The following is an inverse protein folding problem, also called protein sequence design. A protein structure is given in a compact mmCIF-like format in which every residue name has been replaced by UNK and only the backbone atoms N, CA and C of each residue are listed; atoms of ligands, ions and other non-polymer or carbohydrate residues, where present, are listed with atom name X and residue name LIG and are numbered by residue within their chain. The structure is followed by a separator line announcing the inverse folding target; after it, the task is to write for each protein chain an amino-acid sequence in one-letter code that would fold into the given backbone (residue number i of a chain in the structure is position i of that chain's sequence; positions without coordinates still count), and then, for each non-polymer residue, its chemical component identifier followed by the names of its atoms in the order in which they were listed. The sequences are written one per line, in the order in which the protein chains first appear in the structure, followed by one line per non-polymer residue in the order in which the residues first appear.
data_IF_222444757265
#
_entry.id   IF_222444757265
#
_cell.length_a   1.000
_cell.length_b   1.000
_cell.length_c   1.000
_cell.angle_alpha   90.00
_cell.angle_beta   90.00
_cell.angle_gamma   90.00
#
_symmetry.space_group_name_H-M   'P 1'
#
loop_
_entity.id
_entity.type
_entity.pdbx_description
1 polymer ?
#
# COMPACT_ATOMS: atom_id res chain seq x y z
N UNK A 1 2.31 -20.01 -19.17
CA UNK A 1 2.68 -19.03 -18.39
C UNK A 1 1.12 -18.19 -18.41
N UNK A 2 0.93 -17.72 -16.78
CA UNK A 2 -0.66 -17.42 -16.55
C UNK A 2 -0.55 -16.11 -17.36
N UNK A 3 -1.70 -15.88 -17.65
CA UNK A 3 -2.14 -14.56 -18.26
C UNK A 3 -2.32 -13.38 -17.30
N UNK A 4 -1.99 -12.09 -17.66
CA UNK A 4 -2.27 -11.08 -17.16
C UNK A 4 -3.64 -10.27 -17.22
N UNK A 5 -4.20 -10.03 -16.18
CA UNK A 5 -5.56 -9.43 -16.59
C UNK A 5 -5.11 -8.14 -16.03
N UNK A 6 -5.97 -7.34 -17.10
CA UNK A 6 -5.86 -5.32 -16.90
C UNK A 6 -7.04 -4.87 -16.39
N UNK A 7 -6.97 -4.44 -15.20
CA UNK A 7 -7.84 -3.39 -14.67
C UNK A 7 -7.63 -1.93 -14.69
N UNK A 8 -8.19 -1.35 -15.26
CA UNK A 8 -8.57 0.23 -15.49
C UNK A 8 -8.32 1.07 -13.88
N UNK A 9 -7.93 2.25 -13.91
CA UNK A 9 -7.52 3.30 -12.69
C UNK A 9 -9.42 3.18 -12.05
N UNK A 10 -9.33 2.55 -10.80
CA UNK A 10 -10.77 2.16 -10.11
C UNK A 10 -11.42 1.24 -9.86
N UNK A 11 -11.30 0.32 -11.16
CA UNK A 11 -11.88 -1.16 -11.36
C UNK A 11 -11.27 -2.48 -9.84
N UNK A 12 -12.18 -2.55 -9.50
CA UNK A 12 -12.54 -3.88 -8.56
C UNK A 12 -12.05 -4.89 -9.19
N UNK A 13 -11.02 -5.93 -8.21
CA UNK A 13 -10.49 -6.70 -8.30
C UNK A 13 -11.14 -7.92 -7.70
N UNK A 14 -11.24 -7.75 -6.38
CA UNK A 14 -12.02 -8.40 -5.49
C UNK A 14 -13.15 -8.01 -4.60
N UNK A 15 -13.94 -8.42 -4.46
CA UNK A 15 -15.24 -7.45 -3.37
C UNK A 15 -15.22 -8.14 -1.99
N UNK A 16 -15.70 -7.53 -0.93
CA UNK A 16 -15.80 -8.21 0.85
C UNK A 16 -16.96 -8.78 0.31
N UNK A 17 -16.22 -10.29 0.73
CA UNK A 17 -17.68 -11.53 1.07
C UNK A 17 -17.55 -12.37 -0.33
N UNK A 18 -16.63 -11.83 -1.39
CA UNK A 18 -16.52 -13.14 -2.69
C UNK A 18 -15.78 -14.11 -2.14
N UNK A 19 -15.93 -15.01 -2.96
CA UNK A 19 -15.16 -16.32 -2.71
C UNK A 19 -13.85 -16.04 -3.06
N UNK A 20 -13.12 -16.17 -1.86
CA UNK A 20 -11.46 -16.24 -1.81
C UNK A 20 -10.68 -17.33 -2.39
N UNK A 21 -9.80 -17.70 -2.65
CA UNK A 21 -9.31 -18.86 -3.17
C UNK A 21 -7.91 -18.66 -4.14
N UNK A 22 -7.87 -17.33 -4.50
CA UNK A 22 -6.84 -17.40 -5.41
C UNK A 22 -5.87 -16.04 -4.65
N UNK A 23 -4.69 -16.06 -5.55
CA UNK A 23 -3.63 -15.22 -4.96
C UNK A 23 -3.28 -14.55 -6.20
N UNK A 24 -3.18 -13.05 -6.19
CA UNK A 24 -2.74 -12.01 -6.98
C UNK A 24 -1.59 -11.67 -6.66
N UNK A 25 -0.98 -11.20 -8.19
CA UNK A 25 0.72 -10.35 -8.34
C UNK A 25 0.34 -8.98 -9.12
N UNK A 26 0.93 -7.98 -8.32
CA UNK A 26 0.97 -6.49 -9.30
C UNK A 26 2.12 -6.79 -10.51
N UNK A 27 1.73 -6.84 -11.48
CA UNK A 27 2.88 -7.15 -12.22
C UNK A 27 3.38 -5.50 -12.72
N UNK A 28 2.69 -4.49 -12.83
CA UNK A 28 2.36 -2.83 -13.16
C UNK A 28 1.44 -2.51 -12.44
N UNK A 29 1.83 -1.16 -11.79
CA UNK A 29 0.53 -0.40 -11.40
C UNK A 29 0.76 -0.86 -10.10
N UNK A 30 -0.52 -0.42 -9.09
CA UNK A 30 -0.60 -0.29 -7.55
C UNK A 30 -2.15 -0.55 -7.19
N UNK A 31 -2.38 -1.45 -6.31
CA UNK A 31 -3.31 -1.74 -5.98
C UNK A 31 -3.63 -1.18 -4.47
N UNK A 32 -5.27 -1.02 -3.68
CA UNK A 32 -5.09 -0.84 -2.75
C UNK A 32 -6.19 -1.96 -2.08
N UNK A 33 -5.87 -2.26 -0.81
CA UNK A 33 -6.88 -3.00 -0.01
C UNK A 33 -7.24 -2.29 1.06
N UNK A 34 -8.63 -2.47 1.06
CA UNK A 34 -9.49 -1.67 2.16
C UNK A 34 -10.87 -2.21 2.53
N UNK A 35 -11.61 -1.26 3.80
CA UNK A 35 -12.96 -1.96 4.41
C UNK A 35 -13.79 -0.38 4.13
N UNK A 36 -14.74 -0.81 4.38
CA UNK A 36 -16.02 0.28 4.57
C UNK A 36 -16.30 0.14 6.16
N UNK A 37 -16.11 1.14 7.04
CA UNK A 37 -16.59 1.38 8.06
C UNK A 37 -17.98 1.13 7.75
N UNK A 38 -18.53 1.32 9.08
CA UNK A 38 -20.13 1.41 9.52
C UNK A 38 -20.89 2.91 9.02
N UNK A 39 -19.86 3.65 9.64
CA UNK A 39 -20.24 5.25 9.46
C UNK A 39 -19.99 5.62 7.70
N UNK A 40 -19.55 4.96 6.21
CA UNK A 40 -19.49 4.72 5.34
C UNK A 40 -17.85 5.28 4.73
N UNK A 41 -17.08 5.91 6.11
CA UNK A 41 -15.62 6.24 5.43
C UNK A 41 -14.67 4.75 5.04
N UNK A 42 -14.14 5.01 4.21
CA UNK A 42 -13.12 4.02 3.94
C UNK A 42 -11.74 3.92 4.57
N UNK A 43 -11.27 3.01 4.94
CA UNK A 43 -10.05 2.76 5.89
C UNK A 43 -9.26 2.15 4.80
N UNK A 44 -7.56 1.93 4.24
CA UNK A 44 -7.44 1.18 3.65
C UNK A 44 -6.23 0.87 4.70
N UNK A 45 -5.91 -0.52 4.22
CA UNK A 45 -5.26 -1.62 4.97
C UNK A 45 -4.05 -1.66 4.69
N UNK A 46 -4.08 -1.87 3.00
CA UNK A 46 -2.47 -2.10 3.10
C UNK A 46 -2.69 -1.04 1.25
N UNK A 47 -1.46 -0.94 0.43
CA UNK A 47 -1.21 -1.09 -0.95
C UNK A 47 -0.40 -2.27 -0.88
N UNK A 48 -0.68 -2.22 -2.35
CA UNK A 48 0.53 -3.57 -3.27
C UNK A 48 0.89 -2.62 -4.72
N UNK A 49 2.33 -2.52 -4.19
CA UNK A 49 3.19 -1.98 -5.85
C UNK A 49 3.74 -3.62 -6.78
N UNK A 50 4.10 -3.23 -7.66
CA UNK A 50 4.35 -3.93 -8.52
C UNK A 50 5.33 -4.71 -7.86
N UNK A 51 5.63 -6.02 -8.66
CA UNK A 51 6.17 -7.32 -7.66
C UNK A 51 5.37 -8.00 -6.46
N UNK A 52 4.21 -7.63 -5.87
CA UNK A 52 4.19 -7.64 -4.89
C UNK A 52 2.62 -8.62 -5.04
N UNK A 53 2.19 -9.93 -3.77
CA UNK A 53 1.35 -10.90 -3.85
C UNK A 53 0.80 -10.13 -2.89
N UNK A 54 -0.61 -10.11 -3.16
CA UNK A 54 -2.30 -10.26 -2.21
C UNK A 54 -2.94 -11.35 -2.28
N UNK A 55 -4.47 -10.94 -1.70
CA UNK A 55 -5.36 -12.37 -1.76
C UNK A 55 -4.90 -13.28 -0.81
N UNK A 56 -3.97 -12.99 0.27
CA UNK A 56 -3.93 -14.20 1.29
C UNK A 56 -5.34 -13.75 2.43
N UNK A 57 -5.86 -15.14 2.13
CA UNK A 57 -7.36 -15.16 3.11
C UNK A 57 -6.99 -16.50 4.17
N UNK A 58 -7.68 -16.61 5.40
CA UNK A 58 -7.92 -17.27 5.94
C UNK A 58 -8.77 -18.06 5.93
N UNK A 59 -9.77 -17.74 4.98
CA UNK A 59 -11.63 -18.31 5.61
C UNK A 59 -11.27 -18.23 3.63
N UNK A 60 -12.92 -18.91 3.38
CA UNK A 60 -13.36 -18.96 2.13
C UNK A 60 -13.62 -18.07 1.35
N UNK A 61 -13.57 -16.70 1.96
CA UNK A 61 -14.12 -15.32 1.48
C UNK A 61 -12.98 -14.69 1.87
N UNK A 62 -12.98 -13.06 0.64
CA UNK A 62 -12.15 -12.16 0.74
C UNK A 62 -13.07 -11.00 2.34
N UNK A 63 -12.28 -10.83 3.03
CA UNK A 63 -12.43 -9.55 4.44
C UNK A 63 -12.37 -8.29 4.01
N UNK A 64 -11.98 -8.01 2.51
CA UNK A 64 -11.29 -6.66 2.04
C UNK A 64 -11.87 -6.48 0.75
N UNK A 65 -11.86 -5.11 0.30
CA UNK A 65 -11.78 -5.05 -1.14
C UNK A 65 -10.74 -5.07 -1.48
N UNK A 66 -10.31 -5.18 -3.11
CA UNK A 66 -9.14 -4.93 -3.69
C UNK A 66 -9.81 -4.21 -4.90
N UNK A 67 -8.67 -3.17 -5.09
CA UNK A 67 -9.03 -2.31 -6.08
C UNK A 67 -7.78 -1.51 -6.77
N UNK A 68 -7.79 -1.24 -8.07
CA UNK A 68 -6.73 -1.00 -8.75
C UNK A 68 -6.90 0.37 -8.33
N UNK A 69 -5.69 0.87 -8.15
CA UNK A 69 -5.22 2.68 -8.13
C UNK A 69 -5.03 3.16 -9.51
N UNK A 70 -4.26 2.54 -10.40
CA UNK A 70 -4.17 3.66 -11.56
C UNK A 70 -4.65 1.95 -12.57
N UNK A 71 -4.16 2.20 -14.09
CA UNK A 71 -3.75 1.17 -14.87
C UNK A 71 -2.82 -0.05 -14.37
N UNK A 72 -3.63 -0.80 -14.08
CA UNK A 72 -3.08 -2.03 -13.25
C UNK A 72 -2.60 -3.03 -14.16
N UNK A 73 -1.81 -4.23 -14.12
CA UNK A 73 -1.92 -5.74 -14.34
C UNK A 73 -1.91 -6.54 -13.19
N UNK A 74 -2.01 -7.44 -13.41
CA UNK A 74 -2.38 -8.67 -12.30
C UNK A 74 -2.34 -9.89 -12.63
N UNK A 75 -1.39 -10.83 -12.28
CA UNK A 75 -1.68 -11.92 -12.83
C UNK A 75 -2.36 -13.02 -11.27
N UNK A 76 -2.94 -13.76 -11.47
CA UNK A 76 -4.00 -13.97 -10.85
C UNK A 76 -3.70 -15.77 -10.87
N UNK A 77 -3.11 -16.40 -9.65
CA UNK A 77 -2.60 -17.75 -9.47
C UNK A 77 -3.27 -18.54 -8.02
N UNK A 78 -3.47 -19.50 -8.40
CA UNK A 78 -4.01 -20.25 -7.78
C UNK A 78 -3.21 -21.67 -6.53
N UNK A 79 -2.79 -21.63 -5.78
CA UNK A 79 -2.07 -23.06 -5.19
C UNK A 79 -2.35 -24.30 -5.94
N UNK A 80 -1.28 -25.01 -6.51
CA UNK A 80 -1.52 -25.89 -7.47
C UNK A 80 -1.70 -27.07 -6.09
N UNK A 81 -2.92 -27.74 -5.95
CA UNK A 81 -2.57 -28.77 -4.94
C UNK A 81 -1.34 -29.94 -5.61
N UNK A 82 -0.84 -30.53 -4.06
CA UNK A 82 0.48 -31.33 -3.98
C UNK A 82 1.46 -30.47 -4.14
N UNK A 83 1.53 -29.40 -4.56
CA UNK A 83 2.89 -28.57 -4.05
C UNK A 83 3.32 -28.10 -2.55
N UNK A 84 4.70 -28.05 -2.62
CA UNK A 84 5.03 -27.50 -1.28
C UNK A 84 4.38 -26.08 -1.25
N UNK A 85 3.23 -25.82 -1.24
CA UNK A 85 2.88 -24.28 -1.63
C UNK A 85 3.55 -23.10 -0.04
N UNK A 86 3.87 -24.12 1.02
CA UNK A 86 4.09 -23.27 2.20
C UNK A 86 5.35 -23.10 1.93
N UNK A 87 6.30 -23.40 1.36
CA UNK A 87 7.66 -22.98 0.99
C UNK A 87 7.75 -21.69 0.36
N UNK A 88 7.30 -21.48 -1.20
CA UNK A 88 6.75 -20.52 -1.73
C UNK A 88 5.99 -19.07 -0.97
N UNK A 89 4.89 -19.49 -0.35
CA UNK A 89 3.96 -18.77 -0.42
C UNK A 89 4.06 -18.32 1.64
N UNK A 90 4.40 -18.91 2.31
CA UNK A 90 4.48 -18.55 3.60
C UNK A 90 5.31 -17.44 4.14
N UNK A 91 7.37 -17.34 2.89
CA UNK A 91 7.43 -15.85 2.98
C UNK A 91 7.08 -14.84 2.69
N UNK A 92 5.68 -14.75 1.58
CA UNK A 92 5.14 -13.83 0.98
C UNK A 92 4.56 -13.36 1.64
N UNK A 93 3.26 -14.54 2.89
CA UNK A 93 2.37 -13.77 4.03
C UNK A 93 3.21 -13.33 4.69
N UNK A 94 4.08 -13.57 6.04
CA UNK A 94 5.02 -13.53 6.55
C UNK A 94 5.70 -11.97 6.55
N UNK A 95 6.03 -11.14 4.99
CA UNK A 95 6.31 -10.30 4.89
C UNK A 95 4.77 -9.43 4.63
N UNK A 96 3.89 -9.90 4.37
CA UNK A 96 2.54 -9.27 4.37
C UNK A 96 2.05 -8.90 5.95
N UNK A 97 2.52 -9.71 6.87
CA UNK A 97 2.16 -9.84 8.03
C UNK A 97 2.53 -8.73 9.34
N UNK A 98 4.15 -9.03 8.71
CA UNK A 98 5.03 -7.56 9.37
C UNK A 98 4.99 -6.25 9.03
N UNK A 99 4.28 -6.35 7.32
CA UNK A 99 4.35 -4.48 7.25
C UNK A 99 2.49 -4.71 8.23
N UNK A 100 1.55 -5.40 7.86
CA UNK A 100 0.51 -4.61 8.73
C UNK A 100 0.86 -4.60 10.22
N UNK A 101 1.44 -5.48 11.17
CA UNK A 101 2.35 -4.59 12.54
C UNK A 101 2.97 -3.34 12.45
N UNK A 102 3.90 -3.14 11.63
CA UNK A 102 4.93 -1.85 11.35
C UNK A 102 3.61 -1.28 11.14
N UNK A 103 2.49 -0.95 10.13
CA UNK A 103 1.93 -0.08 10.01
C UNK A 103 0.72 -0.11 11.40
N UNK A 104 0.49 -0.68 12.09
CA UNK A 104 0.01 -0.36 13.26
C UNK A 104 0.71 0.21 14.52
N UNK A 105 2.00 0.29 14.38
CA UNK A 105 2.73 1.08 14.93
C UNK A 105 3.01 2.36 14.21
N UNK A 106 2.61 2.54 13.35
CA UNK A 106 2.19 3.85 12.08
C UNK A 106 1.00 4.55 12.79
N UNK A 107 -0.16 4.17 13.07
CA UNK A 107 -1.23 4.57 13.38
C UNK A 107 -1.05 4.81 15.08
N UNK A 108 -0.63 4.59 15.66
CA UNK A 108 -0.20 4.78 17.03
C UNK A 108 0.57 5.63 17.31
N UNK A 109 1.12 6.22 16.11
CA UNK A 109 1.97 7.60 16.64
C UNK A 109 1.24 8.87 17.24
N UNK A 110 1.52 9.42 17.97
CA UNK A 110 0.66 10.39 18.40
C UNK A 110 0.38 12.23 16.95
N UNK A 111 1.77 12.16 16.03
CA UNK A 111 1.36 13.10 15.62
C UNK A 111 1.35 13.18 13.36
N UNK A 112 0.42 13.63 13.15
CA UNK A 112 0.33 13.50 12.04
C UNK A 112 2.06 13.57 10.92
N UNK A 113 2.76 14.57 11.15
CA UNK A 113 4.05 14.67 10.42
C UNK A 113 4.79 13.15 10.69
N UNK A 114 5.02 12.74 11.83
CA UNK A 114 5.39 11.04 11.94
C UNK A 114 5.17 10.18 11.57
N UNK A 115 3.63 10.00 11.23
CA UNK A 115 3.29 9.26 10.51
C UNK A 115 3.30 9.30 8.74
N UNK A 116 2.75 10.60 8.20
CA UNK A 116 3.53 10.81 6.82
C UNK A 116 5.07 10.35 6.38
N UNK A 117 5.69 10.99 7.26
CA UNK A 117 7.34 10.61 7.19
C UNK A 117 7.56 9.04 7.12
N UNK A 118 6.96 8.14 8.04
CA UNK A 118 7.02 7.00 8.22
C UNK A 118 6.87 5.90 7.04
N UNK A 119 5.74 6.56 6.48
CA UNK A 119 4.75 6.20 5.25
C UNK A 119 6.04 6.24 4.12
N UNK A 120 6.02 7.53 4.05
CA UNK A 120 7.34 8.03 2.98
C UNK A 120 8.64 7.30 2.80
N UNK A 121 8.96 6.77 4.47
CA UNK A 121 10.07 6.12 4.45
C UNK A 121 10.09 4.32 3.35
N UNK A 122 8.89 4.23 4.37
CA UNK A 122 8.32 3.16 4.10
C UNK A 122 7.96 2.42 2.34
N UNK A 123 7.66 3.84 1.94
CA UNK A 123 7.16 3.29 0.35
C UNK A 123 8.52 4.20 -0.23
N UNK A 124 9.78 4.28 0.27
CA UNK A 124 11.20 4.36 -1.05
C UNK A 124 11.70 2.95 -0.50
N UNK A 125 11.94 2.38 0.74
CA UNK A 125 12.08 1.07 0.34
C UNK A 125 11.61 -0.02 -0.33
N UNK A 126 10.47 0.29 -0.06
CA UNK A 126 9.72 -0.77 -0.94
C UNK A 126 10.32 -0.58 -2.38
N UNK A 127 10.42 0.61 -2.63
CA UNK A 127 11.27 1.17 -4.43
C UNK A 127 12.58 0.99 -4.28
N UNK A 128 13.38 0.08 -3.31
CA UNK A 128 14.53 -0.29 -3.27
C UNK A 128 15.54 1.04 -2.94
N UNK A 129 14.74 1.99 -1.75
CA UNK A 129 15.69 3.27 -1.17
C UNK A 129 15.86 4.06 -1.97
N UNK A 130 15.36 4.41 -3.04
CA UNK A 130 15.68 5.27 -3.88
C UNK A 130 15.58 6.49 -3.23
N UNK A 131 15.81 7.58 -3.40
CA UNK A 131 15.77 9.21 -3.24
C UNK A 131 14.06 9.73 -3.92
N UNK A 132 14.39 9.33 -5.10
CA UNK A 132 12.70 9.50 -6.27
C UNK A 132 11.70 8.09 -5.71
N UNK A 133 11.00 8.63 -5.27
CA UNK A 133 9.45 8.11 -4.80
C UNK A 133 8.48 7.71 -5.37
N UNK A 134 8.01 7.51 -5.97
CA UNK A 134 6.83 6.66 -6.55
C UNK A 134 5.50 6.83 -5.59
N UNK A 135 4.22 7.80 -6.02
CA UNK A 135 2.91 7.56 -5.44
C UNK A 135 2.09 7.25 -6.13
N UNK A 136 1.49 5.99 -6.29
CA UNK A 136 0.60 5.73 -7.06
C UNK A 136 -1.04 6.69 -6.73
N UNK A 137 -0.85 6.31 -5.14
CA UNK A 137 -2.13 6.98 -4.35
C UNK A 137 -2.55 8.11 -4.05
N UNK A 138 -3.35 8.42 -4.02
CA UNK A 138 -4.15 10.10 -3.98
C UNK A 138 -3.49 10.38 -2.45
N UNK A 139 -3.40 12.18 -2.50
CA UNK A 139 -3.46 12.25 -1.06
C UNK A 139 -4.78 11.81 0.35
N UNK A 140 -5.38 11.57 -0.46
CA UNK A 140 -7.14 11.30 0.14
C UNK A 140 -6.71 9.66 0.49
N UNK A 141 -6.26 8.68 -0.75
CA UNK A 141 -5.77 7.58 0.06
C UNK A 141 -4.80 6.92 1.02
N UNK A 142 -3.87 8.16 1.30
CA UNK A 142 -2.71 8.17 2.37
C UNK A 142 -3.46 8.66 3.27
N UNK A 143 -4.65 9.68 3.51
CA UNK A 143 -5.56 10.13 4.30
C UNK A 143 -5.68 8.60 4.97
N UNK A 144 -7.26 7.90 4.11
CA UNK A 144 -7.63 7.01 4.50
C UNK A 144 -6.59 5.47 4.92
N UNK A 145 -5.11 5.84 4.47
CA UNK A 145 -4.39 4.62 5.41
C UNK A 145 -3.62 5.12 6.00
N UNK A 146 -3.29 6.29 6.56
CA UNK A 146 -2.66 6.59 8.17
C UNK A 146 -3.66 7.20 9.20
N UNK A 147 -4.99 7.26 9.02
CA UNK A 147 -5.81 7.85 9.83
C UNK A 147 -6.13 9.53 9.92
N UNK A 148 -6.07 9.91 8.52
CA UNK A 148 -5.74 11.33 8.73
C UNK A 148 -6.17 11.78 7.59
N UNK A 149 -6.88 13.37 8.04
CA UNK A 149 -7.72 14.03 6.57
C UNK A 149 -6.52 14.17 5.34
N UNK A 150 -7.14 13.92 4.18
CA UNK A 150 -6.97 14.89 3.27
C UNK A 150 -5.67 15.95 3.51
N UNK A 151 -6.73 16.96 3.99
CA UNK A 151 -6.10 18.86 4.59
C UNK A 151 -4.65 18.60 5.48
N UNK A 152 -5.29 17.65 6.64
CA UNK A 152 -3.99 16.93 7.29
C UNK A 152 -2.83 16.76 6.48
N UNK A 153 -3.05 15.64 5.59
CA UNK A 153 -1.70 15.09 5.30
C UNK A 153 -0.97 16.08 3.81
N UNK A 154 -1.62 17.19 3.14
CA UNK A 154 -1.57 17.94 2.49
C UNK A 154 -0.79 18.75 2.65
N UNK A 155 -0.95 19.81 4.17
CA UNK A 155 -0.05 20.34 5.09
C UNK A 155 1.06 19.94 5.30
N UNK A 156 1.25 18.51 5.99
CA UNK A 156 2.42 18.19 6.22
C UNK A 156 3.32 17.49 5.18
N UNK A 157 2.96 17.40 3.80
CA UNK A 157 3.78 17.84 2.39
C UNK A 157 3.86 19.04 2.28
N UNK A 158 3.31 19.68 2.53
CA UNK A 158 3.67 21.15 2.26
C UNK A 158 5.19 21.72 3.45
N UNK A 159 4.77 21.20 4.28
CA UNK A 159 5.67 21.81 5.74
C UNK A 159 7.00 20.31 5.36
N UNK A 160 6.83 19.71 4.92
CA UNK A 160 8.49 18.72 4.73
C UNK A 160 8.85 19.64 3.29
N UNK A 161 8.49 19.79 2.70
CA UNK A 161 8.84 20.59 1.44
C UNK A 161 9.96 22.24 2.10
N UNK A 162 8.84 23.03 2.49
CA UNK A 162 9.35 24.28 3.36
C UNK A 162 10.50 23.89 4.14
N UNK A 163 10.59 22.64 4.33
CA UNK A 163 11.96 22.19 5.13
C UNK A 163 13.03 21.96 4.64
N UNK A 164 12.66 21.68 3.31
CA UNK A 164 13.61 21.08 2.62
C UNK A 164 14.19 19.79 2.32
N UNK A 165 13.49 19.12 3.51
CA UNK A 165 13.30 17.87 3.74
C UNK A 165 12.74 16.61 2.63
N UNK A 166 11.77 17.22 1.52
CA UNK A 166 11.32 16.60 0.40
C UNK A 166 11.27 17.84 -0.48
N UNK A 167 11.27 17.12 -1.87
CA UNK A 167 10.76 18.06 -3.05
C UNK A 167 9.75 17.17 -3.71
N UNK A 168 8.41 17.67 -4.60
CA UNK A 168 7.37 17.42 -4.89
C UNK A 168 7.71 17.68 -6.03
N UNK A 169 7.95 16.53 -7.17
CA UNK A 169 8.27 16.46 -8.44
C UNK A 169 7.48 16.69 -9.21
N UNK A 170 5.86 15.89 -8.78
CA UNK A 170 4.69 15.89 -9.46
C UNK A 170 3.57 15.84 -8.42
N UNK A 171 2.04 15.13 -8.29
CA UNK A 171 1.24 15.09 -7.19
C UNK A 171 1.41 13.52 -7.23
N UNK A 172 2.41 12.58 -8.09
CA UNK A 172 2.29 11.40 -7.58
C UNK A 172 4.06 11.35 -7.66
N UNK A 173 5.20 12.41 -7.81
CA UNK A 173 6.34 11.75 -7.10
C UNK A 173 7.00 12.67 -6.46
N UNK A 174 7.82 12.36 -5.43
CA UNK A 174 9.01 13.44 -4.96
C UNK A 174 9.71 12.94 -4.75
N UNK A 175 11.12 13.29 -4.12
CA UNK A 175 12.32 13.74 -4.49
C UNK A 175 12.65 13.46 -2.64
N UNK A 176 13.16 12.52 -1.99
CA UNK A 176 13.83 12.83 -0.52
C UNK A 176 15.16 13.34 -0.66
N UNK A 177 15.09 14.77 0.07
CA UNK A 177 16.23 15.75 0.06
C UNK A 177 17.06 14.90 1.40
N UNK A 178 16.46 14.76 2.51
CA UNK A 178 16.87 14.41 3.99
C UNK A 178 16.57 13.52 4.36
N UNK A 179 17.03 12.47 3.93
CA UNK A 179 16.30 11.00 4.50
C UNK A 179 17.19 10.69 5.82
N UNK A 180 18.15 11.14 6.31
CA UNK A 180 18.45 10.83 7.89
C UNK A 180 17.07 11.89 8.94
N UNK A 181 16.96 13.41 8.20
CA UNK A 181 16.03 14.12 9.09
C UNK A 181 14.79 13.21 8.85
N UNK A 182 14.24 13.01 7.97
CA UNK A 182 13.13 11.90 7.61
C UNK A 182 13.18 10.91 8.32
N UNK A 183 13.83 10.18 8.27
CA UNK A 183 13.86 8.76 9.17
C UNK A 183 13.44 9.25 10.93
N UNK A 184 14.68 10.49 11.36
CA UNK A 184 14.20 11.34 12.85
C UNK A 184 12.65 11.59 12.91
N UNK A 185 11.92 12.10 11.52
CA UNK A 185 10.73 12.32 12.49
C UNK A 185 9.81 11.34 12.32
N UNK A 186 9.71 10.34 11.85
CA UNK A 186 9.16 9.32 11.50
C UNK A 186 9.60 8.05 12.90
N UNK A 187 10.22 8.20 13.75
CA UNK A 187 10.64 7.55 15.01
C UNK A 187 9.73 8.08 15.94
#
# INVERSE_FOLDING_TARGET
MQPVSFFPAGAEIYAQGEKAGALYQVEFGAVRIYRLLADGRRQISAFHLAGETFGFEADATHHFFAEAINATGVRVFRAPSGMDVSRQLLPLALKGLTRAQEHLLVLGRQNAIERVAAFLIEMSERQGGLRQVELPMSRNDIGDYLGLTIETVSRVFTRLKEKGVIRLLSLRSIEILKRETLLAMGE
#
